data_IF_282814352598
#
_entry.id   IF_282814352598
#
_cell.length_a   1.000
_cell.length_b   1.000
_cell.length_c   1.000
_cell.angle_alpha   90.00
_cell.angle_beta   90.00
_cell.angle_gamma   90.00
#
_symmetry.space_group_name_H-M   'P 1'
#
loop_
_entity.id
_entity.type
_entity.pdbx_description
1 polymer ?
#
# COMPACT_ATOMS: atom_id res chain seq x y z
N UNK A 1 -24.76 4.36 -10.43
CA UNK A 1 -24.42 4.96 -12.16
C UNK A 1 -22.98 4.54 -11.65
N UNK A 2 -22.01 4.10 -12.65
CA UNK A 2 -21.24 3.73 -12.97
C UNK A 2 -20.46 4.92 -13.96
N UNK A 3 -19.10 5.75 -13.52
CA UNK A 3 -18.73 6.44 -14.36
C UNK A 3 -18.14 5.60 -15.50
N UNK A 4 -18.83 5.42 -16.68
CA UNK A 4 -18.34 4.75 -17.72
C UNK A 4 -17.63 5.59 -19.47
N UNK A 5 -17.28 7.42 -18.29
CA UNK A 5 -16.92 8.02 -19.28
C UNK A 5 -15.64 8.86 -18.66
N UNK A 6 -14.38 8.34 -19.62
CA UNK A 6 -12.99 8.93 -19.66
C UNK A 6 -12.67 10.07 -18.57
N UNK A 7 -14.05 11.04 -18.91
CA UNK A 7 -13.67 12.29 -18.32
C UNK A 7 -13.80 11.99 -16.49
N UNK A 8 -14.49 11.67 -16.71
CA UNK A 8 -14.89 10.78 -15.13
C UNK A 8 -13.85 10.26 -14.31
N UNK A 9 -12.85 9.84 -14.66
CA UNK A 9 -11.64 8.92 -14.55
C UNK A 9 -10.75 10.46 -13.88
N UNK A 10 -10.52 9.64 -12.19
CA UNK A 10 -9.31 11.00 -11.54
C UNK A 10 -8.66 10.01 -11.13
N UNK A 11 -7.10 10.01 -12.00
CA UNK A 11 -5.91 9.32 -11.37
C UNK A 11 -5.47 9.90 -10.08
N UNK A 12 -4.91 9.14 -8.97
CA UNK A 12 -4.03 9.83 -7.81
C UNK A 12 -2.95 9.13 -8.13
N UNK A 13 -2.07 9.76 -7.92
CA UNK A 13 -0.57 9.77 -7.81
C UNK A 13 -0.53 9.70 -6.27
N UNK A 14 1.18 9.00 -5.88
CA UNK A 14 1.42 8.86 -4.37
C UNK A 14 2.47 8.39 -4.44
N UNK A 15 3.29 7.97 -3.34
CA UNK A 15 4.20 7.56 -2.70
C UNK A 15 4.44 6.71 -2.00
N UNK A 16 5.21 5.77 -1.61
CA UNK A 16 5.33 4.58 -0.46
C UNK A 16 6.41 3.60 -0.16
N UNK A 17 6.84 3.62 0.46
CA UNK A 17 7.90 2.54 1.16
C UNK A 17 7.83 1.19 1.70
N UNK A 18 8.82 0.29 1.33
CA UNK A 18 8.34 -1.02 1.92
C UNK A 18 10.11 -1.37 2.66
N UNK A 19 9.50 -1.94 3.36
CA UNK A 19 10.48 -2.99 4.92
C UNK A 19 10.62 -4.24 4.48
N UNK A 20 11.40 -4.95 4.13
CA UNK A 20 10.94 -6.43 4.06
C UNK A 20 12.47 -6.69 4.87
N UNK A 21 12.07 -7.89 5.96
CA UNK A 21 12.89 -8.15 6.71
C UNK A 21 12.75 -9.93 7.03
N UNK A 22 13.75 -10.74 7.06
CA UNK A 22 14.06 -11.65 7.02
C UNK A 22 13.95 -11.92 8.63
N UNK A 23 13.12 -12.04 9.55
CA UNK A 23 13.24 -12.55 10.97
C UNK A 23 13.75 -14.12 11.35
N UNK A 24 14.39 -14.25 12.35
CA UNK A 24 14.49 -15.81 12.88
C UNK A 24 12.79 -16.31 12.77
N UNK A 25 11.83 -15.86 13.00
CA UNK A 25 10.54 -16.77 12.84
C UNK A 25 10.02 -16.53 11.69
N UNK A 26 10.58 -16.14 10.41
CA UNK A 26 9.99 -16.09 9.32
C UNK A 26 9.97 -14.52 8.27
N UNK A 27 9.57 -14.28 7.56
CA UNK A 27 9.14 -13.01 6.84
C UNK A 27 8.78 -12.17 7.46
N UNK A 28 9.07 -11.12 7.37
CA UNK A 28 8.40 -9.59 7.65
C UNK A 28 8.35 -8.51 6.38
N UNK A 29 6.76 -7.81 6.29
CA UNK A 29 6.85 -7.06 5.45
C UNK A 29 5.72 -5.83 6.27
N UNK A 30 6.40 -4.79 5.96
CA UNK A 30 5.77 -3.66 6.53
C UNK A 30 5.75 -2.46 5.52
N UNK A 31 4.61 -1.90 4.65
CA UNK A 31 4.74 -1.01 3.58
C UNK A 31 3.64 -0.09 3.99
N UNK A 32 3.86 1.45 3.48
CA UNK A 32 3.05 2.28 3.58
C UNK A 32 3.17 3.38 1.84
N UNK A 33 1.88 3.83 2.33
CA UNK A 33 1.91 4.63 0.68
C UNK A 33 0.98 6.09 1.60
N UNK A 34 1.37 6.73 0.86
CA UNK A 34 0.37 8.16 1.04
C UNK A 34 0.41 9.08 -0.69
N UNK A 35 -0.64 9.14 -0.92
CA UNK A 35 -1.50 10.06 -1.83
C UNK A 35 -0.65 11.52 -1.96
N UNK A 36 -0.28 11.83 -3.06
CA UNK A 36 0.09 13.34 -2.92
C UNK A 36 -0.84 14.44 -3.01
N UNK A 37 -1.93 13.94 -3.32
CA UNK A 37 -3.16 14.64 -3.06
C UNK A 37 -4.15 14.39 -1.67
N UNK A 38 -4.00 13.47 -0.61
CA UNK A 38 -4.54 13.14 0.20
C UNK A 38 -3.90 13.01 1.36
N UNK A 39 -4.12 13.67 2.61
CA UNK A 39 -3.76 13.50 4.13
C UNK A 39 -3.82 12.17 4.81
N UNK A 40 -4.18 10.88 3.64
CA UNK A 40 -4.47 10.14 4.51
C UNK A 40 -2.59 9.36 4.37
N UNK A 41 -2.21 8.38 4.95
CA UNK A 41 -1.39 7.26 4.84
C UNK A 41 -2.25 5.93 5.03
N UNK A 42 -1.91 5.07 3.89
CA UNK A 42 -1.89 3.25 4.14
C UNK A 42 -1.14 3.00 4.77
N UNK A 43 -0.93 1.90 5.95
CA UNK A 43 -0.21 0.83 6.31
C UNK A 43 -0.88 -0.38 6.27
N UNK A 44 0.41 -1.00 5.19
CA UNK A 44 -0.15 -2.77 5.25
C UNK A 44 1.14 -3.25 5.98
N UNK A 45 1.11 -4.16 6.78
CA UNK A 45 1.61 -5.04 7.49
C UNK A 45 0.84 -7.01 6.52
N UNK A 46 2.23 -7.83 6.63
CA UNK A 46 2.07 -9.15 6.66
C UNK A 46 3.36 -9.65 7.16
N UNK A 47 3.09 -11.20 7.49
CA UNK A 47 3.98 -12.29 8.34
C UNK A 47 3.45 -13.63 7.87
N UNK A 48 4.73 -14.20 7.52
CA UNK A 48 4.18 -15.24 7.55
C UNK A 48 5.01 -16.05 8.91
N UNK A 49 4.57 -17.21 9.05
CA UNK A 49 5.01 -18.08 10.42
C UNK A 49 5.18 -19.83 10.05
N UNK A 50 6.56 -19.97 9.88
CA UNK A 50 5.84 -21.27 9.67
C UNK A 50 6.18 -22.40 10.76
N UNK A 51 5.05 -22.98 10.85
CA UNK A 51 4.94 -23.96 12.14
C UNK A 51 5.59 -25.70 11.79
#
# INVERSE_FOLDING_TARGET
>A
DAADTVEAFRARVGWGGGLRWRSPVGPLALDFARGRSQPSTLVHFSIAVAF
#
